data_IF_184723170476
#
_entry.id   IF_184723170476
#
_cell.length_a   1.000
_cell.length_b   1.000
_cell.length_c   1.000
_cell.angle_alpha   90.00
_cell.angle_beta   90.00
_cell.angle_gamma   90.00
#
_symmetry.space_group_name_H-M   'P 1'
#
loop_
_entity.id
_entity.type
_entity.pdbx_description
1 polymer ?
#
# COMPACT_ATOMS: atom_id res chain seq x y z
N UNK A 1 -14.48 15.10 8.61
CA UNK A 1 -13.49 15.21 7.64
C UNK A 1 -13.65 16.78 6.91
N UNK A 2 -14.75 16.44 5.81
CA UNK A 2 -14.36 17.47 4.84
C UNK A 2 -15.00 19.03 6.06
N UNK A 3 -16.19 19.38 6.78
CA UNK A 3 -16.76 20.31 7.20
C UNK A 3 -15.45 20.91 8.25
N UNK A 4 -14.23 19.99 8.72
CA UNK A 4 -13.16 20.24 9.78
C UNK A 4 -12.19 21.20 8.89
N UNK A 5 -12.04 20.49 7.93
CA UNK A 5 -10.88 21.20 6.64
C UNK A 5 -11.63 22.50 6.37
N UNK A 6 -13.24 22.66 5.78
CA UNK A 6 -13.56 23.85 5.46
C UNK A 6 -13.30 24.98 6.35
N UNK A 7 -13.81 24.36 7.69
CA UNK A 7 -13.68 25.63 9.29
C UNK A 7 -12.17 26.38 9.48
N UNK A 8 -11.37 24.82 9.18
CA UNK A 8 -9.73 25.05 9.19
C UNK A 8 -9.06 26.24 7.97
N UNK A 9 -9.70 25.86 7.03
CA UNK A 9 -9.27 26.95 5.56
C UNK A 9 -9.90 28.37 5.84
N UNK A 10 -11.29 28.24 6.35
CA UNK A 10 -11.79 29.38 6.60
C UNK A 10 -11.78 30.35 8.14
N UNK A 11 -11.51 29.85 9.11
CA UNK A 11 -10.77 30.36 10.37
C UNK A 11 -9.20 31.29 9.74
N UNK A 12 -9.07 32.46 10.66
CA UNK A 12 -7.94 33.23 10.38
C UNK A 12 -7.23 34.02 8.94
N UNK A 13 -8.51 34.32 8.47
CA UNK A 13 -8.47 34.16 6.49
C UNK A 13 -7.18 34.98 5.85
N UNK A 14 -6.55 35.84 6.60
CA UNK A 14 -5.42 36.51 6.51
C UNK A 14 -3.87 35.77 6.57
N UNK A 15 -3.96 34.50 6.56
CA UNK A 15 -3.14 33.68 6.86
C UNK A 15 -2.99 32.17 5.68
N UNK A 16 -1.88 32.06 4.80
CA UNK A 16 -1.85 31.47 4.19
C UNK A 16 -1.29 29.98 4.74
N UNK A 17 -1.88 28.92 4.47
CA UNK A 17 -2.24 27.73 5.37
C UNK A 17 -1.99 26.58 3.26
N UNK A 18 -1.65 25.35 4.95
CA UNK A 18 -0.80 24.21 4.14
C UNK A 18 -2.03 23.44 5.08
N UNK A 19 -2.83 22.72 4.08
CA UNK A 19 -3.59 21.56 4.84
C UNK A 19 -3.48 20.55 4.36
N UNK A 20 -2.90 19.15 5.07
CA UNK A 20 -2.54 17.90 4.61
C UNK A 20 -4.10 17.05 5.59
N UNK A 21 -4.34 16.07 4.56
CA UNK A 21 -5.67 15.25 5.24
C UNK A 21 -5.39 13.66 4.28
N UNK A 22 -5.84 12.93 5.43
CA UNK A 22 -5.84 11.71 4.96
C UNK A 22 -6.90 11.03 5.09
N UNK A 23 -7.87 9.78 4.38
CA UNK A 23 -8.64 9.35 4.47
C UNK A 23 -8.45 7.57 4.22
N UNK A 24 -8.51 7.09 4.89
CA UNK A 24 -8.16 5.71 5.02
C UNK A 24 -9.16 4.40 4.66
N UNK A 25 -10.68 5.18 4.32
CA UNK A 25 -11.77 4.37 5.12
C UNK A 25 -12.17 3.50 3.68
N UNK A 26 -11.50 3.89 2.54
CA UNK A 26 -12.01 2.97 0.94
C UNK A 26 -10.85 2.43 0.85
N UNK A 27 -9.62 2.54 1.59
CA UNK A 27 -8.70 0.93 1.54
C UNK A 27 -9.33 -0.04 2.47
N UNK A 28 -9.65 0.67 3.49
CA UNK A 28 -10.14 -0.89 4.81
C UNK A 28 -11.36 -1.50 4.38
N UNK A 29 -12.21 -0.61 3.57
CA UNK A 29 -13.57 -1.57 2.84
C UNK A 29 -13.07 -2.28 1.59
N UNK A 30 -12.08 -1.83 0.86
CA UNK A 30 -11.32 -2.55 -0.60
C UNK A 30 -10.75 -3.80 0.16
N UNK A 31 -9.98 -3.87 1.16
CA UNK A 31 -9.36 -4.57 2.11
C UNK A 31 -10.35 -5.80 2.28
N UNK A 32 -11.39 -5.42 2.80
CA UNK A 32 -12.56 -6.82 3.65
C UNK A 32 -13.28 -7.18 2.53
N UNK A 33 -13.36 -6.04 1.57
CA UNK A 33 -14.59 -6.64 0.68
C UNK A 33 -14.43 -7.09 -0.65
N UNK A 34 -13.33 -6.65 -1.18
CA UNK A 34 -12.27 -6.45 -2.98
C UNK A 34 -12.66 -4.83 -3.51
N UNK A 35 -11.70 -4.35 -3.72
CA UNK A 35 -11.88 -3.12 -4.42
C UNK A 35 -12.71 -2.88 -5.28
N UNK A 36 -13.53 -4.19 -6.19
CA UNK A 36 -13.87 -3.71 -7.66
C UNK A 36 -15.66 -4.09 -6.59
N UNK A 37 -15.86 -4.06 -5.06
CA UNK A 37 -17.16 -4.76 -4.48
C UNK A 37 -18.19 -3.34 -4.79
N UNK A 38 -19.44 -3.21 -4.85
CA UNK A 38 -20.22 -2.32 -4.45
C UNK A 38 -20.18 -1.37 -3.11
N UNK A 39 -19.57 -2.27 -2.15
CA UNK A 39 -19.34 -1.66 -1.21
C UNK A 39 -18.06 -0.35 -0.94
N UNK A 40 -17.21 -0.94 -1.90
CA UNK A 40 -15.61 0.19 -1.99
C UNK A 40 -16.24 1.03 -3.05
N UNK A 41 -17.15 1.03 -3.79
CA UNK A 41 -17.89 1.71 -4.97
C UNK A 41 -18.67 2.50 -4.01
N UNK A 42 -19.53 2.55 -3.14
CA UNK A 42 -20.37 2.99 -2.34
C UNK A 42 -19.20 3.84 -1.14
N UNK A 43 -18.38 3.52 -0.40
CA UNK A 43 -17.71 4.19 0.05
C UNK A 43 -17.19 5.87 -0.68
N UNK A 44 -16.46 5.56 -1.96
CA UNK A 44 -15.98 6.46 -2.83
C UNK A 44 -16.85 7.17 -3.47
N UNK A 45 -18.05 7.28 -3.74
CA UNK A 45 -19.17 7.87 -3.75
C UNK A 45 -19.87 8.57 -2.81
N UNK A 46 -19.48 8.13 -1.51
CA UNK A 46 -19.94 9.30 -0.26
C UNK A 46 -19.11 9.99 0.05
N UNK A 47 -17.32 9.76 0.00
CA UNK A 47 -16.34 10.75 -0.18
C UNK A 47 -16.61 11.72 -0.72
N UNK A 48 -17.02 11.51 -2.55
CA UNK A 48 -17.15 12.77 -3.54
C UNK A 48 -18.03 13.74 -3.29
N UNK A 49 -19.24 12.59 -3.00
CA UNK A 49 -20.86 13.68 -2.57
C UNK A 49 -20.55 14.36 -1.26
N UNK A 50 -19.40 13.93 -0.02
CA UNK A 50 -19.03 14.70 0.92
C UNK A 50 -18.32 15.99 0.57
N UNK A 51 -17.13 15.76 -0.56
CA UNK A 51 -16.35 16.54 -0.79
C UNK A 51 -16.75 17.68 -1.18
N UNK A 52 -17.95 17.64 -2.31
CA UNK A 52 -18.78 18.33 -2.71
C UNK A 52 -19.57 19.11 -1.88
N UNK A 53 -20.61 18.61 -1.87
CA UNK A 53 -21.20 19.42 -0.58
C UNK A 53 -21.34 19.93 0.84
N UNK A 54 -20.13 19.26 1.46
CA UNK A 54 -19.73 19.63 2.63
C UNK A 54 -18.56 20.88 2.32
N UNK A 55 -17.70 20.66 1.68
CA UNK A 55 -16.69 21.47 1.12
C UNK A 55 -16.90 22.52 0.28
N UNK A 56 -17.01 22.17 -0.86
CA UNK A 56 -16.92 22.94 -2.23
C UNK A 56 -17.99 23.71 -2.50
N UNK A 57 -19.45 23.19 -1.90
CA UNK A 57 -20.89 23.99 -1.95
C UNK A 57 -20.89 25.07 -1.08
N UNK A 58 -19.91 24.98 -0.21
CA UNK A 58 -20.23 26.07 1.50
C UNK A 58 -18.67 26.72 1.86
N UNK A 59 -17.70 26.33 0.74
CA UNK A 59 -16.72 27.00 1.33
C UNK A 59 -16.74 28.44 0.69
N UNK A 60 -16.36 29.29 1.97
CA UNK A 60 -16.53 30.89 1.37
C UNK A 60 -15.71 31.33 -0.05
N UNK A 61 -16.49 32.73 -0.54
CA UNK A 61 -16.25 32.37 -2.33
C UNK A 61 -14.61 32.93 -2.26
N UNK A 62 -14.45 33.76 -1.12
CA UNK A 62 -13.43 34.67 -1.17
C UNK A 62 -12.06 33.32 -0.93
N UNK A 63 -12.23 32.66 -0.70
CA UNK A 63 -11.21 32.09 0.08
C UNK A 63 -11.18 30.90 -1.30
N UNK A 64 -12.58 30.44 -1.55
CA UNK A 64 -12.80 29.22 -3.03
C UNK A 64 -11.52 29.82 -4.19
N UNK A 65 -11.95 30.98 -4.57
CA UNK A 65 -10.65 31.75 -5.69
C UNK A 65 -9.20 31.76 -5.68
N UNK A 66 -8.66 31.38 -3.79
CA UNK A 66 -7.32 31.37 -3.73
C UNK A 66 -6.95 30.17 -3.13
N UNK A 67 -7.65 29.29 -3.48
CA UNK A 67 -7.43 27.75 -2.80
C UNK A 67 -6.92 26.93 -4.23
N UNK A 68 -6.48 25.99 -3.88
CA UNK A 68 -5.79 25.28 -4.79
C UNK A 68 -5.73 23.99 -3.75
N UNK A 69 -6.70 22.39 -4.47
CA UNK A 69 -7.20 21.19 -4.10
C UNK A 69 -5.77 20.39 -4.67
N UNK A 70 -5.15 19.68 -4.30
CA UNK A 70 -4.49 18.19 -4.67
C UNK A 70 -5.32 17.30 -3.82
N UNK A 71 -5.60 16.25 -4.88
CA UNK A 71 -5.99 15.08 -4.65
C UNK A 71 -5.39 13.96 -5.10
N UNK A 72 -4.63 12.69 -4.15
CA UNK A 72 -3.95 11.21 -4.33
C UNK A 72 -4.42 10.61 -4.11
N UNK A 73 -3.40 9.07 -4.57
CA UNK A 73 -4.01 8.14 -3.24
C UNK A 73 -2.02 7.90 -3.36
N UNK A 74 -1.87 6.83 -2.49
CA UNK A 74 -0.64 6.62 -2.49
C UNK A 74 -0.46 5.15 -3.17
N UNK A 75 -1.33 4.31 -2.88
CA UNK A 75 -1.06 3.23 -3.85
C UNK A 75 -3.03 2.64 -4.09
N UNK A 76 -3.23 1.55 -5.29
CA UNK A 76 -4.56 1.37 -5.64
C UNK A 76 -4.65 -0.25 -4.93
N UNK A 77 -5.30 -1.19 -5.45
CA UNK A 77 -5.15 -2.40 -4.84
C UNK A 77 -6.08 -3.36 -6.40
N UNK A 78 -5.62 -4.84 -5.86
CA UNK A 78 -6.46 -5.61 -6.32
C UNK A 78 -6.96 -7.05 -5.41
N UNK A 79 -7.77 -7.81 -6.47
CA UNK A 79 -8.84 -8.79 -6.00
C UNK A 79 -7.85 -9.94 -5.47
N UNK A 80 -7.94 -10.22 -4.95
CA UNK A 80 -7.07 -11.88 -4.15
C UNK A 80 -7.92 -12.88 -4.04
N UNK A 81 -7.76 -14.34 -4.07
CA UNK A 81 -8.48 -15.42 -3.58
C UNK A 81 -7.96 -15.25 -1.91
N UNK A 82 -8.46 -15.15 -1.02
CA UNK A 82 -8.26 -15.02 0.09
C UNK A 82 -8.10 -16.57 0.88
N UNK A 83 -9.03 -17.41 0.15
CA UNK A 83 -9.86 -18.74 0.75
C UNK A 83 -8.23 -20.23 0.07
N UNK A 84 -6.97 -19.33 -1.09
CA UNK A 84 -6.48 -20.27 -0.98
C UNK A 84 -5.73 -20.31 -0.12
N UNK A 85 -5.13 -21.66 0.27
CA UNK A 85 -4.18 -21.42 1.42
C UNK A 85 -2.92 -21.89 0.78
N UNK A 86 -2.82 -22.72 -0.55
CA UNK A 86 -1.45 -22.43 -1.23
C UNK A 86 -0.58 -21.17 -0.92
N UNK A 87 -0.89 -20.21 -0.20
CA UNK A 87 -0.46 -18.49 -0.10
C UNK A 87 0.01 -18.40 1.44
N UNK A 88 -1.00 -19.15 2.21
CA UNK A 88 -0.49 -19.26 3.98
C UNK A 88 0.81 -19.82 4.08
N UNK A 89 2.04 -18.96 4.36
CA UNK A 89 3.31 -19.49 4.66
C UNK A 89 2.96 -20.95 6.20
N UNK A 90 2.22 -20.40 6.69
CA UNK A 90 2.05 -21.63 7.68
C UNK A 90 2.08 -23.57 7.10
N UNK A 91 1.75 -23.36 6.06
CA UNK A 91 1.65 -24.84 5.06
C UNK A 91 2.92 -24.30 4.59
N UNK A 92 3.79 -23.92 4.78
CA UNK A 92 5.20 -23.76 3.68
C UNK A 92 6.13 -24.10 5.23
N UNK A 93 6.50 -24.83 6.23
CA UNK A 93 7.46 -24.82 7.30
C UNK A 93 8.56 -25.01 6.70
N UNK A 94 8.70 -25.58 5.50
CA UNK A 94 10.34 -26.12 4.89
C UNK A 94 10.88 -24.10 4.61
N UNK A 95 10.22 -23.76 3.96
CA UNK A 95 10.77 -21.89 3.95
C UNK A 95 10.49 -21.51 4.79
N UNK A 96 9.51 -21.83 6.08
CA UNK A 96 9.70 -20.59 7.02
C UNK A 96 10.75 -21.08 8.06
N UNK A 97 11.30 -21.76 8.28
CA UNK A 97 12.07 -22.46 8.94
C UNK A 97 13.63 -22.09 8.74
N UNK A 98 13.49 -21.12 7.38
CA UNK A 98 14.86 -21.07 6.80
C UNK A 98 14.69 -19.32 7.01
N UNK A 99 14.09 -19.10 7.35
CA UNK A 99 14.21 -17.70 7.99
C UNK A 99 14.07 -17.45 9.42
N UNK A 100 15.04 -16.36 9.82
CA UNK A 100 14.84 -15.55 11.50
C UNK A 100 13.87 -15.45 11.72
N UNK A 101 13.17 -14.80 11.34
CA UNK A 101 11.79 -14.14 11.61
C UNK A 101 10.72 -14.91 10.73
N UNK A 102 9.46 -14.34 10.67
CA UNK A 102 8.87 -14.44 9.99
C UNK A 102 8.90 -13.18 8.90
N UNK A 103 8.25 -13.29 7.48
CA UNK A 103 8.38 -11.89 6.71
C UNK A 103 7.78 -10.54 7.33
N UNK A 104 8.70 -9.14 6.86
CA UNK A 104 7.97 -8.11 7.30
C UNK A 104 7.45 -7.63 6.17
N UNK A 105 6.86 -6.29 6.29
CA UNK A 105 6.53 -5.66 4.68
C UNK A 105 4.93 -5.99 4.83
N UNK A 106 4.81 -5.80 3.44
CA UNK A 106 3.40 -6.34 2.88
C UNK A 106 3.13 -7.37 2.14
N UNK A 107 1.97 -7.56 2.51
CA UNK A 107 1.84 -9.48 1.85
C UNK A 107 2.04 -9.55 0.59
N UNK A 108 2.17 -8.82 -0.47
CA UNK A 108 2.80 -8.84 -1.91
C UNK A 108 4.04 -7.94 -1.81
N UNK A 109 4.41 -7.77 -1.03
CA UNK A 109 6.40 -7.05 -0.43
C UNK A 109 6.96 -7.31 0.25
N UNK A 110 7.05 -8.40 0.36
CA UNK A 110 8.06 -9.06 1.58
C UNK A 110 9.46 -9.17 1.81
N UNK A 111 9.68 -8.37 3.24
CA UNK A 111 11.79 -8.53 3.47
C UNK A 111 11.56 -9.62 4.50
N UNK A 112 12.35 -10.37 3.67
CA UNK A 112 12.87 -11.79 4.40
C UNK A 112 14.53 -11.66 5.09
N UNK A 113 14.12 -12.10 6.20
CA UNK A 113 15.69 -12.20 7.47
C UNK A 113 15.92 -13.73 6.89
N UNK A 114 16.79 -14.30 6.59
CA UNK A 114 17.43 -15.49 6.50
C UNK A 114 18.14 -15.80 7.12
N UNK A 115 18.50 -17.23 7.61
CA UNK A 115 19.14 -18.02 8.23
C UNK A 115 20.51 -17.99 7.28
N UNK A 116 21.78 -18.03 8.54
CA UNK A 116 23.26 -18.05 7.38
C UNK A 116 22.84 -19.17 6.66
N UNK A 117 23.47 -19.16 4.90
CA UNK A 117 23.83 -20.15 4.01
C UNK A 117 22.48 -20.83 3.35
N UNK A 118 21.16 -20.26 3.93
CA UNK A 118 20.15 -20.68 3.53
C UNK A 118 19.43 -19.54 2.33
N UNK A 119 20.37 -18.49 1.40
CA UNK A 119 19.51 -17.55 0.01
C UNK A 119 19.31 -18.09 -0.60
N UNK A 120 20.51 -19.49 -1.03
CA UNK A 120 20.24 -20.06 -2.29
C UNK A 120 18.95 -21.32 -2.29
N UNK A 121 18.71 -21.84 -1.25
CA UNK A 121 17.62 -22.91 -0.91
C UNK A 121 16.69 -22.10 -0.76
N UNK A 122 16.00 -20.07 -0.45
CA UNK A 122 15.15 -20.29 -0.34
C UNK A 122 14.44 -19.57 -1.59
N UNK A 123 15.60 -19.03 -2.19
CA UNK A 123 15.19 -18.69 -4.00
C UNK A 123 14.32 -20.18 -4.65
N UNK A 124 15.16 -21.29 -4.26
CA UNK A 124 14.63 -22.07 -5.02
C UNK A 124 13.62 -22.77 -4.66
N UNK A 125 13.45 -22.44 -3.51
CA UNK A 125 11.96 -22.94 -2.87
C UNK A 125 11.47 -21.96 -2.89
N UNK A 126 10.85 -20.81 -3.49
CA UNK A 126 10.38 -19.78 -3.92
C UNK A 126 9.85 -20.03 -5.56
N UNK A 127 10.71 -20.64 -6.28
CA UNK A 127 10.85 -20.44 -7.25
C UNK A 127 9.50 -22.09 -7.63
N UNK A 128 10.29 -23.03 -6.80
CA UNK A 128 9.26 -24.25 -6.96
C UNK A 128 7.80 -24.42 -6.87
N UNK A 129 7.63 -23.44 -5.53
CA UNK A 129 6.40 -23.37 -4.79
C UNK A 129 5.69 -22.52 -5.56
N UNK A 130 5.95 -21.64 -6.07
CA UNK A 130 5.40 -20.30 -6.72
C UNK A 130 5.96 -19.99 -7.58
N UNK A 131 6.53 -20.42 -9.17
CA UNK A 131 7.19 -20.71 -10.84
C UNK A 131 5.89 -19.32 -10.73
N UNK A 132 7.42 -18.46 -11.08
CA UNK A 132 7.03 -16.97 -11.84
C UNK A 132 5.63 -16.33 -11.20
N UNK A 133 5.53 -16.40 -9.71
CA UNK A 133 4.93 -15.48 -9.12
C UNK A 133 5.11 -14.62 -8.12
N UNK A 134 6.64 -14.51 -8.19
CA UNK A 134 7.44 -13.42 -7.16
C UNK A 134 8.83 -13.09 -8.19
N UNK A 135 8.99 -11.70 -7.69
CA UNK A 135 10.14 -11.15 -7.77
C UNK A 135 10.89 -10.99 -7.23
N UNK A 136 12.18 -11.67 -7.03
CA UNK A 136 13.22 -12.02 -6.03
C UNK A 136 14.18 -10.50 -6.06
N UNK A 137 14.58 -9.46 -5.25
CA UNK A 137 15.09 -8.66 -5.19
C UNK A 137 16.10 -8.61 -4.08
N UNK A 138 17.62 -8.29 -4.68
CA UNK A 138 18.83 -8.19 -3.78
C UNK A 138 18.15 -7.10 -2.88
N UNK A 139 18.95 -6.40 -2.06
CA UNK A 139 18.98 -5.33 -1.12
C UNK A 139 19.73 -4.84 -1.98
N UNK A 140 20.97 -4.94 -1.79
CA UNK A 140 21.90 -4.11 -2.60
C UNK A 140 21.08 -3.67 -4.13
N UNK A 141 21.05 -4.75 -5.46
CA UNK A 141 20.12 -3.68 -5.97
C UNK A 141 19.32 -2.44 -5.54
N UNK A 142 18.45 -3.26 -5.28
CA UNK A 142 17.38 -1.98 -4.55
C UNK A 142 18.08 -0.57 -4.13
N UNK A 143 18.66 -0.48 -3.51
CA UNK A 143 19.58 0.50 -2.66
C UNK A 143 20.34 1.31 -4.24
N UNK A 144 21.05 0.49 -4.93
CA UNK A 144 21.81 1.13 -6.02
C UNK A 144 20.94 1.63 -7.11
N UNK A 145 19.73 0.95 -6.93
CA UNK A 145 18.80 1.51 -7.80
C UNK A 145 17.71 2.64 -7.88
N UNK A 146 17.74 2.66 -6.55
CA UNK A 146 16.93 4.25 -5.86
C UNK A 146 15.58 4.00 -5.56
N UNK A 147 15.36 2.01 -5.50
CA UNK A 147 14.31 2.12 -5.10
C UNK A 147 13.60 2.49 -3.52
N UNK A 148 14.77 3.02 -2.81
CA UNK A 148 14.42 3.15 -0.89
C UNK A 148 14.87 4.88 -0.82
N UNK A 149 14.55 5.34 -2.37
CA UNK A 149 14.70 7.08 -2.58
C UNK A 149 16.12 7.26 -2.76
N UNK A 150 16.05 9.01 -3.00
CA UNK A 150 17.36 9.87 -3.80
C UNK A 150 18.14 10.16 -2.66
N UNK A 151 17.65 9.96 -1.15
CA UNK A 151 18.52 10.95 -0.20
C UNK A 151 20.08 10.10 0.02
N UNK A 152 20.74 10.82 1.43
CA UNK A 152 21.55 9.66 1.46
C UNK A 152 20.63 8.86 2.55
N UNK A 153 21.98 7.09 1.98
CA UNK A 153 21.38 6.56 2.39
C UNK A 153 22.08 6.00 4.07
N UNK A 154 20.55 5.77 4.86
CA UNK A 154 20.76 5.13 6.39
C UNK A 154 21.54 4.59 6.31
N UNK A 155 22.42 4.08 7.56
CA UNK A 155 23.65 3.22 7.72
C UNK A 155 22.45 2.00 7.73
N UNK A 156 21.55 2.02 8.83
CA UNK A 156 20.77 1.24 9.22
C UNK A 156 19.73 0.39 7.39
N UNK A 157 19.54 0.31 6.64
CA UNK A 157 18.95 0.80 5.64
C UNK A 157 19.08 -1.35 5.28
N UNK A 158 19.66 -1.63 5.56
CA UNK A 158 19.99 -3.57 5.48
C UNK A 158 19.52 -3.97 6.40
N UNK A 159 19.32 -3.62 7.50
CA UNK A 159 18.59 -4.14 8.67
C UNK A 159 17.28 -4.13 8.47
N UNK A 160 16.86 -3.03 7.81
CA UNK A 160 15.18 -3.27 7.35
C UNK A 160 14.82 -3.86 6.12
N UNK A 161 15.86 -3.86 5.13
CA UNK A 161 14.99 -5.00 3.99
C UNK A 161 15.33 -6.43 4.01
N UNK A 162 16.18 -6.68 5.13
CA UNK A 162 16.83 -8.31 5.21
C UNK A 162 17.54 -8.51 4.15
N UNK A 163 17.68 -10.02 4.02
CA UNK A 163 18.72 -10.69 2.78
C UNK A 163 18.24 -10.64 1.19
N UNK A 164 16.39 -10.58 1.16
CA UNK A 164 16.14 -10.54 -0.10
C UNK A 164 14.75 -9.92 0.27
N UNK A 165 14.68 -8.98 -0.50
CA UNK A 165 13.24 -8.54 -0.88
C UNK A 165 12.13 -9.51 -2.61
N UNK A 166 10.96 -9.59 -1.78
CA UNK A 166 9.88 -10.38 -2.82
C UNK A 166 8.80 -9.77 -2.92
N UNK A 167 8.96 -9.20 -4.10
CA UNK A 167 7.19 -8.78 -4.46
C UNK A 167 6.45 -9.35 -5.69
N UNK A 168 5.31 -9.78 -5.05
CA UNK A 168 4.53 -10.34 -6.09
C UNK A 168 4.24 -9.90 -7.56
N UNK A 169 4.01 -10.72 -7.70
CA UNK A 169 3.24 -10.54 -9.17
C UNK A 169 1.80 -11.45 -9.61
N UNK A 170 0.76 -11.11 -10.40
CA UNK A 170 -0.27 -10.89 -10.83
C UNK A 170 -1.20 -11.08 -9.24
N UNK A 171 -2.23 -12.46 -8.66
CA UNK A 171 -2.87 -12.22 -7.82
C UNK A 171 -2.09 -13.12 -6.46
N UNK A 172 -1.19 -13.53 -6.48
CA UNK A 172 0.19 -13.92 -5.64
C UNK A 172 0.40 -13.44 -4.65
N UNK A 173 -0.11 -14.27 -3.19
CA UNK A 173 0.49 -13.37 -2.09
C UNK A 173 1.27 -14.19 -1.21
N UNK A 174 1.68 -13.88 0.15
CA UNK A 174 1.81 -14.49 1.22
C UNK A 174 0.66 -14.05 2.71
N UNK A 175 0.54 -15.20 3.17
CA UNK A 175 0.08 -14.47 4.62
C UNK A 175 0.79 -15.31 5.46
N UNK A 176 0.98 -14.47 6.58
CA UNK A 176 1.94 -15.33 7.39
C UNK A 176 1.77 -14.72 9.02
N UNK A 177 0.19 -13.99 8.95
CA UNK A 177 -0.18 -14.06 10.54
C UNK A 177 -0.83 -14.74 11.16
N UNK A 178 -0.36 -15.25 12.41
CA UNK A 178 -1.01 -16.24 12.75
C UNK A 178 -2.91 -16.05 13.34
N UNK A 179 -3.39 -15.77 12.47
CA UNK A 179 -5.16 -15.59 12.62
C UNK A 179 -5.38 -15.94 11.44
N UNK A 180 -7.24 -15.67 11.17
CA UNK A 180 -7.52 -16.02 10.07
C UNK A 180 -7.21 -15.25 8.80
N UNK A 181 -7.62 -15.06 7.36
CA UNK A 181 -6.85 -14.01 6.80
C UNK A 181 -8.61 -13.39 6.08
N UNK A 182 -8.79 -12.30 6.27
CA UNK A 182 -9.82 -11.72 5.95
C UNK A 182 -9.54 -10.49 4.57
N UNK A 183 -8.85 -10.43 4.27
CA UNK A 183 -8.16 -9.74 3.13
C UNK A 183 -8.50 -10.31 1.87
N UNK A 184 -9.29 -9.95 1.28
CA UNK A 184 -10.02 -10.34 -0.19
C UNK A 184 -8.76 -8.67 -1.38
N UNK A 185 -9.04 -7.11 -0.70
CA UNK A 185 -8.31 -6.81 -1.22
C UNK A 185 -6.87 -6.38 -0.91
N UNK A 186 -6.40 -6.41 -1.78
CA UNK A 186 -4.64 -6.39 -1.39
C UNK A 186 -3.24 -5.40 -2.03
N UNK A 187 -2.56 -4.64 -1.90
CA UNK A 187 -1.44 -3.77 -2.23
C UNK A 187 0.20 -4.27 -2.47
N UNK A 188 0.14 -3.70 -2.50
CA UNK A 188 2.34 -3.69 -2.40
C UNK A 188 2.91 -4.40 -3.57
N UNK A 189 2.11 -5.16 -4.27
CA UNK A 189 3.23 -5.59 -5.88
C UNK A 189 3.25 -4.99 -6.67
N UNK A 190 3.51 -5.34 -7.53
CA UNK A 190 4.06 -4.77 -8.91
C UNK A 190 3.10 -4.53 -10.43
N UNK A 191 1.54 -4.50 -9.86
CA UNK A 191 0.77 -4.65 -10.85
C UNK A 191 0.44 -2.86 -11.10
N UNK A 192 -0.24 -2.96 -11.93
CA UNK A 192 -0.32 -1.46 -12.58
C UNK A 192 -1.24 -0.53 -11.99
N UNK A 193 -2.61 -1.74 -11.67
CA UNK A 193 -3.62 -1.28 -10.73
C UNK A 193 -3.34 -1.57 -9.56
N UNK A 194 -2.08 -1.49 -8.72
CA UNK A 194 -1.69 -1.51 -7.73
C UNK A 194 -0.60 0.06 -7.29
N UNK A 195 0.06 0.34 -8.70
CA UNK A 195 0.72 1.47 -8.92
C UNK A 195 0.34 2.19 -9.27
N UNK A 196 -0.23 2.26 -10.17
CA UNK A 196 -1.12 3.72 -10.51
C UNK A 196 -2.25 4.42 -9.85
N UNK A 197 -1.94 5.68 -9.52
CA UNK A 197 -2.91 5.97 -8.61
C UNK A 197 -3.34 7.66 -8.84
N UNK A 198 -4.37 7.89 -8.79
CA UNK A 198 -5.23 9.57 -8.99
C UNK A 198 -4.47 10.79 -8.93
N UNK A 199 -3.98 11.40 -9.82
CA UNK A 199 -3.25 12.62 -8.91
C UNK A 199 -4.02 13.61 -9.69
N UNK A 200 -5.24 14.62 -9.01
CA UNK A 200 -5.93 15.54 -9.23
C UNK A 200 -5.38 16.92 -8.64
N UNK A 201 -5.16 17.65 -9.30
CA UNK A 201 -4.95 19.41 -8.72
C UNK A 201 -5.55 20.38 -9.60
N UNK A 202 -6.24 21.10 -9.08
CA UNK A 202 -6.71 22.15 -9.16
C UNK A 202 -7.69 23.90 -8.46
N UNK A 203 -7.23 24.61 -9.07
CA UNK A 203 -7.76 26.22 -8.32
C UNK A 203 -8.87 25.99 -8.20
N UNK A 204 -9.70 26.30 -7.47
CA UNK A 204 -11.20 25.91 -7.24
C UNK A 204 -11.94 27.13 -7.33
#
# INVERSE_FOLDING_TARGET
MWISIRELLESKKETSKYIWAYWDRLDGISHLHGPDSERAKAEFMDFSRNFETYFLDKLDPDIKKDTVVMLAADHGQITTDNTDDHYDLKNHPNFTNMLHLTPTGENRLAYLHIKPGKVDSVKDYIENAWPDQFCIIDPEKAVTGGLVGAGPIHPEIYNRLGDLIVAAKGHAYWWWANKPNPLIGRHGGLSAEEMLVPFLAGRL
#
